data_IF_093606783897
#
_entry.id   IF_093606783897
#
_cell.length_a   1.000
_cell.length_b   1.000
_cell.length_c   1.000
_cell.angle_alpha   90.00
_cell.angle_beta   90.00
_cell.angle_gamma   90.00
#
_symmetry.space_group_name_H-M   'P 1'
#
loop_
_entity.id
_entity.type
_entity.pdbx_description
1 polymer ?
#
# COMPACT_ATOMS: atom_id res chain seq x y z
N UNK A 1 0.56 4.61 -9.18
CA UNK A 1 -0.19 3.84 -10.45
C UNK A 1 -0.21 2.17 -9.90
N UNK A 2 -1.03 1.67 -9.50
CA UNK A 2 -1.52 0.43 -8.41
C UNK A 2 -0.73 -0.58 -9.10
N UNK A 3 -0.60 -0.97 -11.01
CA UNK A 3 -0.19 -1.81 -11.15
C UNK A 3 1.55 -2.05 -11.30
N UNK A 4 1.96 -0.90 -11.06
CA UNK A 4 3.60 -1.14 -10.82
C UNK A 4 4.13 -1.24 -9.36
N UNK A 5 3.42 -1.87 -8.46
CA UNK A 5 3.74 -1.30 -7.30
C UNK A 5 3.81 -3.01 -6.78
N UNK A 6 4.70 -3.77 -6.60
CA UNK A 6 4.89 -5.14 -6.03
C UNK A 6 4.49 -5.43 -4.66
N UNK A 7 3.32 -5.81 -4.42
CA UNK A 7 2.64 -6.49 -3.17
C UNK A 7 3.51 -6.37 -1.92
N UNK A 8 4.63 -7.34 -2.14
CA UNK A 8 5.66 -7.67 -0.82
C UNK A 8 6.37 -6.44 -0.72
N UNK A 9 6.44 -4.92 -1.78
CA UNK A 9 7.30 -3.64 -1.43
C UNK A 9 6.02 -3.07 -0.67
N UNK A 10 4.57 -3.58 -0.93
CA UNK A 10 3.90 -2.61 0.06
C UNK A 10 3.76 -2.86 1.30
N UNK A 11 3.53 -4.12 1.96
CA UNK A 11 3.15 -4.83 2.99
C UNK A 11 4.78 -4.39 3.68
N UNK A 12 6.14 -4.24 2.97
CA UNK A 12 7.29 -3.43 3.62
C UNK A 12 7.17 -2.06 4.08
N UNK A 13 6.66 -1.14 3.32
CA UNK A 13 6.33 0.18 3.59
C UNK A 13 5.47 0.12 4.62
N UNK A 14 4.27 -0.88 4.67
CA UNK A 14 3.25 -0.34 5.56
C UNK A 14 4.14 -0.52 6.89
N UNK A 15 4.49 -1.99 7.06
CA UNK A 15 5.39 -2.21 8.39
C UNK A 15 6.27 -0.99 9.04
N UNK A 16 6.90 -0.60 8.11
CA UNK A 16 7.69 0.83 8.44
C UNK A 16 7.05 2.08 9.16
N UNK A 17 5.91 2.20 8.75
CA UNK A 17 4.94 2.81 9.21
C UNK A 17 4.50 2.63 10.51
N UNK A 18 4.17 1.59 10.17
CA UNK A 18 3.15 1.13 12.09
C UNK A 18 4.24 1.04 13.17
N UNK A 19 5.80 0.73 12.28
CA UNK A 19 7.22 0.92 13.55
C UNK A 19 7.63 2.10 14.19
N UNK A 20 7.13 3.00 13.13
CA UNK A 20 7.80 4.36 13.69
C UNK A 20 6.41 5.26 14.73
N UNK A 21 5.33 4.29 14.67
CA UNK A 21 4.45 4.90 15.82
C UNK A 21 5.16 4.15 17.74
N UNK A 22 5.45 5.39 17.98
CA UNK A 22 6.65 4.59 19.24
C UNK A 22 5.25 4.64 20.41
N UNK A 23 4.10 5.09 20.20
CA UNK A 23 3.02 5.74 21.26
C UNK A 23 1.85 4.37 21.34
N UNK A 24 2.61 3.65 20.73
CA UNK A 24 1.32 2.41 20.67
C UNK A 24 1.48 1.60 21.73
N UNK A 25 0.02 1.49 22.79
CA UNK A 25 0.68 0.76 24.41
C UNK A 25 -0.02 -0.87 24.28
N UNK A 26 1.35 -1.21 25.23
CA UNK A 26 1.41 -2.56 24.80
C UNK A 26 0.56 -3.85 24.57
N UNK A 27 -0.71 -3.18 25.28
CA UNK A 27 -2.08 -4.18 24.78
C UNK A 27 -2.15 -3.85 23.07
N UNK A 28 -2.22 -2.93 21.93
CA UNK A 28 -1.93 -2.85 20.91
C UNK A 28 -1.14 -3.57 20.11
N UNK A 29 0.09 -3.89 20.91
CA UNK A 29 1.08 -4.42 19.89
C UNK A 29 0.77 -5.94 19.30
N UNK A 30 0.07 -7.16 20.42
CA UNK A 30 -1.29 -8.04 19.69
C UNK A 30 -1.24 -7.97 18.26
N UNK A 31 -2.23 -6.57 18.46
CA UNK A 31 -3.02 -6.22 17.39
C UNK A 31 -2.58 -5.73 16.27
N UNK A 32 -0.94 -4.99 16.00
CA UNK A 32 0.05 -4.96 15.00
C UNK A 32 0.55 -6.17 14.39
N UNK A 33 0.70 -7.06 15.17
CA UNK A 33 1.06 -8.19 14.71
C UNK A 33 -0.37 -8.83 13.44
N UNK A 34 -1.38 -8.93 14.36
CA UNK A 34 -2.36 -9.95 13.81
C UNK A 34 -2.85 -8.87 12.79
N UNK A 35 -2.96 -7.51 12.71
CA UNK A 35 -2.84 -6.62 11.12
C UNK A 35 -2.60 -7.08 10.19
N UNK A 36 -0.86 -6.88 10.81
CA UNK A 36 0.31 -7.10 9.82
C UNK A 36 -0.18 -7.90 8.77
N UNK A 37 -0.56 -9.42 9.48
CA UNK A 37 -0.59 -11.46 8.98
C UNK A 37 -1.64 -10.92 8.66
N UNK A 38 -2.61 -10.25 8.96
CA UNK A 38 -4.12 -9.63 8.13
C UNK A 38 -4.03 -9.13 6.29
N UNK A 39 -3.17 -7.70 6.62
CA UNK A 39 -3.06 -7.02 5.55
C UNK A 39 -1.83 -8.33 4.13
N UNK A 40 -0.84 -8.39 5.18
CA UNK A 40 -0.06 -9.93 4.32
C UNK A 40 -0.78 -10.97 3.31
N UNK A 41 -1.99 -11.34 4.22
CA UNK A 41 -2.77 -12.44 3.34
C UNK A 41 -3.48 -12.18 2.58
N UNK A 42 -4.17 -11.11 2.64
CA UNK A 42 -5.06 -9.65 1.96
C UNK A 42 -4.40 -9.46 0.34
N UNK A 43 -3.00 -9.29 0.10
CA UNK A 43 -2.05 -8.61 -0.81
C UNK A 43 -1.64 -9.72 -1.10
N UNK A 44 -1.61 -11.32 -0.42
CA UNK A 44 -1.01 -12.55 -1.16
C UNK A 44 -2.09 -13.11 -2.24
N UNK A 45 -3.32 -13.48 -1.63
CA UNK A 45 -4.65 -14.11 -1.92
C UNK A 45 -5.74 -13.17 -2.96
N UNK A 46 -5.07 -12.19 -4.20
CA UNK A 46 -5.75 -12.09 -4.77
C UNK A 46 -6.07 -12.33 -6.18
N UNK A 47 -7.69 -12.58 -5.83
CA UNK A 47 -7.99 -13.32 -7.37
C UNK A 47 -8.82 -12.78 -7.97
N UNK A 48 -9.05 -12.68 -9.20
CA UNK A 48 -9.89 -12.06 -10.44
C UNK A 48 -10.45 -13.09 -11.40
N UNK A 49 -11.65 -12.81 -12.00
CA UNK A 49 -12.39 -13.74 -12.74
C UNK A 49 -12.19 -12.90 -14.18
N UNK A 50 -11.68 -13.46 -15.35
CA UNK A 50 -12.04 -13.25 -16.40
C UNK A 50 -11.98 -14.13 -17.22
N UNK A 51 -12.96 -14.08 -18.48
CA UNK A 51 -13.75 -15.27 -19.00
C UNK A 51 -14.15 -16.37 -18.42
N UNK A 52 -14.60 -16.36 -17.94
CA UNK A 52 -14.55 -17.26 -16.73
C UNK A 52 -13.45 -17.95 -16.20
N UNK A 53 -12.56 -18.33 -15.98
CA UNK A 53 -11.46 -18.22 -15.20
C UNK A 53 -10.93 -17.56 -14.31
N UNK A 54 -10.47 -17.95 -13.08
CA UNK A 54 -10.17 -17.80 -11.94
C UNK A 54 -8.57 -17.60 -12.17
N UNK A 55 -7.90 -16.68 -11.92
CA UNK A 55 -6.21 -15.62 -12.22
C UNK A 55 -6.19 -15.69 -10.57
N UNK A 56 -4.95 -15.73 -9.79
CA UNK A 56 -4.11 -15.20 -9.14
C UNK A 56 -3.60 -13.35 -9.59
N UNK A 57 -3.60 -12.63 -8.97
CA UNK A 57 -2.95 -11.50 -9.12
C UNK A 57 -1.41 -11.37 -8.91
N UNK A 58 -0.63 -11.86 -9.37
CA UNK A 58 1.18 -11.74 -8.65
C UNK A 58 1.60 -10.97 -8.59
N UNK A 59 1.55 -9.46 -9.40
CA UNK A 59 1.82 -8.17 -9.63
C UNK A 59 0.85 -6.79 -9.28
N UNK A 60 1.06 -5.90 -8.84
CA UNK A 60 0.36 -5.03 -8.43
C UNK A 60 -0.35 -5.35 -7.65
N UNK A 61 -1.53 -3.78 -7.30
CA UNK A 61 -2.57 -4.10 -6.26
C UNK A 61 -3.85 -4.73 -6.62
N UNK A 62 -5.07 -4.84 -6.41
CA UNK A 62 -6.03 -5.01 -7.40
C UNK A 62 -6.56 -3.56 -7.31
N UNK A 63 -7.25 -3.62 -8.57
CA UNK A 63 -7.99 -2.44 -8.97
C UNK A 63 -9.40 -2.70 -8.47
N UNK A 64 -10.14 -1.55 -7.82
CA UNK A 64 -11.12 -1.59 -6.72
C UNK A 64 -11.32 -2.19 -5.17
N UNK A 65 -9.70 -2.53 -4.99
CA UNK A 65 -9.94 -3.05 -3.95
C UNK A 65 -9.78 -1.83 -2.84
N UNK A 66 -10.47 -1.77 -1.49
CA UNK A 66 -11.29 -0.76 -1.03
C UNK A 66 -9.96 -0.17 -0.53
N UNK A 67 -8.38 -1.43 0.18
CA UNK A 67 -7.64 -1.44 0.47
C UNK A 67 -6.09 -0.80 -0.03
N UNK A 68 -6.68 -0.42 -1.94
CA UNK A 68 -5.42 -0.34 -2.07
C UNK A 68 -4.91 1.12 -2.36
N UNK A 69 -5.88 2.37 -2.40
CA UNK A 69 -5.35 3.63 -1.89
C UNK A 69 -4.58 3.80 -0.70
N UNK A 70 -5.07 3.03 0.00
CA UNK A 70 -4.39 2.99 1.73
C UNK A 70 -2.36 2.63 1.21
N UNK A 71 -3.10 1.15 0.61
CA UNK A 71 -1.19 0.46 0.61
C UNK A 71 -0.70 1.31 -0.71
N UNK A 72 -1.05 1.80 -2.04
CA UNK A 72 -0.46 2.85 -2.23
C UNK A 72 0.11 3.80 -1.95
N UNK A 73 -0.38 4.54 -1.06
CA UNK A 73 0.07 5.81 0.15
C UNK A 73 1.15 5.52 0.96
N UNK A 74 0.70 4.29 1.25
CA UNK A 74 1.86 3.87 2.20
C UNK A 74 3.44 4.14 1.21
N UNK A 75 3.15 3.25 0.05
CA UNK A 75 4.21 2.45 -1.13
C UNK A 75 4.48 3.88 -1.16
N UNK A 76 4.42 5.22 -1.36
CA UNK A 76 4.51 6.43 -2.39
C UNK A 76 5.15 7.23 -0.98
N UNK A 77 5.21 6.94 0.22
CA UNK A 77 5.31 7.99 1.35
C UNK A 77 6.69 7.30 1.26
N UNK A 78 6.72 5.93 1.52
CA UNK A 78 8.67 5.37 1.05
C UNK A 78 9.37 5.93 0.82
N UNK A 79 8.72 5.76 -0.62
CA UNK A 79 9.62 6.56 -1.90
C UNK A 79 9.99 7.81 -1.88
N UNK A 80 8.58 8.45 -1.72
CA UNK A 80 9.03 9.84 -1.08
C UNK A 80 9.90 10.16 -0.28
N UNK A 81 10.20 9.53 0.88
CA UNK A 81 11.60 9.94 2.01
C UNK A 81 12.60 9.29 1.61
N UNK A 82 13.17 8.34 0.21
CA UNK A 82 13.94 7.75 -0.07
C UNK A 82 14.17 8.54 -1.30
N UNK A 83 13.66 9.56 -2.02
CA UNK A 83 13.42 10.22 -3.58
C UNK A 83 13.72 11.91 -2.90
N UNK A 84 13.80 12.45 -1.90
CA UNK A 84 13.90 13.82 -1.82
C UNK A 84 15.44 13.99 -2.09
N UNK A 85 15.36 14.15 -2.99
CA UNK A 85 16.54 15.39 -3.97
C UNK A 85 15.41 16.32 -4.11
N UNK A 86 15.73 18.14 -3.77
CA UNK A 86 14.88 19.13 -3.76
C UNK A 86 13.60 19.81 -4.88
N UNK A 87 14.29 18.69 -6.10
CA UNK A 87 13.50 19.17 -7.43
C UNK A 87 11.92 18.10 -7.45
N UNK A 88 11.70 17.22 -6.78
CA UNK A 88 10.51 16.21 -6.71
C UNK A 88 9.35 16.67 -6.21
N UNK A 89 9.15 17.74 -5.01
CA UNK A 89 8.43 18.27 -4.55
C UNK A 89 6.68 18.51 -5.17
N UNK A 90 7.25 19.13 -6.35
CA UNK A 90 5.62 19.64 -7.16
C UNK A 90 5.16 18.13 -7.75
N UNK A 91 6.09 17.39 -8.07
CA UNK A 91 5.26 16.14 -8.48
C UNK A 91 4.45 15.35 -7.89
N UNK A 92 4.71 15.56 -6.34
CA UNK A 92 4.31 14.43 -5.38
C UNK A 92 2.27 15.26 -5.30
N UNK A 93 2.59 16.45 -5.27
CA UNK A 93 1.56 17.29 -5.34
C UNK A 93 0.07 17.18 -6.50
N UNK A 94 0.80 16.85 -7.48
CA UNK A 94 0.27 16.80 -8.61
C UNK A 94 -0.36 15.66 -8.63
N UNK A 95 -0.04 14.44 -8.24
CA UNK A 95 -0.52 13.12 -8.69
C UNK A 95 -1.29 12.86 -7.19
N UNK A 96 -1.37 13.20 -6.11
CA UNK A 96 -2.28 13.39 -5.07
C UNK A 96 -3.50 13.95 -5.38
N UNK A 97 -3.27 14.96 -6.15
CA UNK A 97 -4.74 15.78 -6.52
C UNK A 97 -5.24 15.39 -7.72
N UNK A 98 -4.56 14.64 -8.46
CA UNK A 98 -4.89 14.25 -9.50
C UNK A 98 -6.04 12.61 -9.08
N UNK A 99 -5.85 11.95 -8.30
CA UNK A 99 -6.60 10.82 -7.31
C UNK A 99 -7.71 11.37 -6.48
N UNK A 100 -8.08 12.41 -6.05
CA UNK A 100 -8.99 13.14 -5.46
C UNK A 100 -9.60 13.24 -6.04
N UNK A 101 -9.86 13.80 -7.99
CA UNK A 101 -10.66 14.31 -8.73
C UNK A 101 -11.55 12.89 -9.74
N UNK A 102 -10.97 11.72 -9.33
CA UNK A 102 -12.07 10.42 -10.05
C UNK A 102 -12.62 9.90 -8.67
N UNK A 103 -13.33 10.52 -7.58
CA UNK A 103 -13.65 9.99 -6.96
C UNK A 103 -15.19 10.86 -7.13
#
# INVERSE_FOLDING_TARGET
MYTNISGKKVVSALLEILEREEDIPEAERIWKESLTRLINLTVRTIYFTFNGSIYEQIFGLPMGSPLSPLLENAHMDKLGKFNIEPNQSKQYHNICGLWYCWL
#
